data_IF_340053996629
#
_entry.id   IF_340053996629
#
_cell.length_a   1.000
_cell.length_b   1.000
_cell.length_c   1.000
_cell.angle_alpha   90.00
_cell.angle_beta   90.00
_cell.angle_gamma   90.00
#
_symmetry.space_group_name_H-M   'P 1'
#
loop_
_entity.id
_entity.type
_entity.pdbx_description
1 polymer ?
#
# COMPACT_ATOMS: atom_id res chain seq x y z
N UNK A 1 -1.40 17.63 1.45
CA UNK A 1 -1.39 16.10 1.92
C UNK A 1 -1.69 15.77 3.37
N UNK A 2 -2.49 14.30 3.24
CA UNK A 2 -2.66 14.31 4.83
C UNK A 2 -2.33 12.79 5.01
N UNK A 3 -2.34 12.24 6.15
CA UNK A 3 -2.04 11.47 6.76
C UNK A 3 -3.14 10.14 6.01
N UNK A 4 -4.39 10.29 6.44
CA UNK A 4 -5.73 9.86 5.58
C UNK A 4 -5.62 9.74 4.09
N UNK A 5 -5.46 10.82 3.51
CA UNK A 5 -5.14 10.50 1.78
C UNK A 5 -3.78 9.39 1.48
N UNK A 6 -2.72 9.52 2.74
CA UNK A 6 -1.72 8.15 2.05
C UNK A 6 -2.56 7.07 2.53
N UNK A 7 -3.16 6.75 3.78
CA UNK A 7 -3.82 5.80 4.28
C UNK A 7 -4.77 5.24 2.68
N UNK A 8 -5.43 5.90 2.20
CA UNK A 8 -6.11 5.86 1.12
C UNK A 8 -5.53 5.22 -0.45
N UNK A 9 -4.72 6.19 -0.47
CA UNK A 9 -3.32 5.41 -1.27
C UNK A 9 -2.80 4.12 -1.50
N UNK A 10 -2.78 3.68 0.28
CA UNK A 10 -1.80 2.28 0.14
C UNK A 10 -3.29 1.45 -0.07
N UNK A 11 -4.44 1.66 0.45
CA UNK A 11 -5.28 0.67 0.54
C UNK A 11 -5.80 0.33 -0.92
N UNK A 12 -5.21 1.13 -2.33
CA UNK A 12 -5.89 1.16 -3.23
C UNK A 12 -4.77 0.17 -4.03
N UNK A 13 -3.55 -0.07 -3.27
CA UNK A 13 -2.66 -0.63 -4.14
C UNK A 13 -3.18 -2.09 -4.92
N UNK A 14 -4.00 -2.96 -3.79
CA UNK A 14 -4.77 -4.26 -4.66
C UNK A 14 -4.93 -3.89 -6.07
N UNK A 15 -6.16 -2.46 -6.05
CA UNK A 15 -6.98 -2.29 -7.05
C UNK A 15 -6.00 -1.64 -8.47
N UNK A 16 -4.86 -0.97 -7.68
CA UNK A 16 -3.51 -0.70 -9.34
C UNK A 16 -3.13 -1.99 -9.74
N UNK A 17 -2.98 -2.41 -9.06
CA UNK A 17 -2.39 -3.73 -9.75
C UNK A 17 -3.38 -4.31 -10.44
N UNK A 18 -4.43 -4.98 -10.16
CA UNK A 18 -5.75 -5.66 -10.96
C UNK A 18 -5.62 -4.81 -12.46
N UNK A 19 -5.73 -3.62 -12.19
CA UNK A 19 -6.16 -2.30 -13.14
C UNK A 19 -4.90 -2.64 -14.46
N UNK A 20 -4.23 -2.49 -13.90
CA UNK A 20 -2.52 -2.82 -14.63
C UNK A 20 -2.63 -3.89 -15.48
N UNK A 21 -3.00 -5.10 -14.74
CA UNK A 21 -2.97 -6.41 -15.13
C UNK A 21 -4.24 -6.72 -16.46
N UNK A 22 -5.20 -5.77 -16.30
CA UNK A 22 -6.67 -5.52 -17.40
C UNK A 22 -5.71 -4.70 -18.40
N UNK A 23 -5.04 -3.59 -18.56
CA UNK A 23 -4.81 -3.39 -19.57
C UNK A 23 -3.33 -3.95 -20.18
N UNK A 24 -2.65 -4.85 -19.28
CA UNK A 24 -1.52 -5.97 -19.84
C UNK A 24 -2.22 -6.76 -20.95
N UNK A 25 -3.80 -7.25 -20.26
CA UNK A 25 -4.54 -8.13 -20.98
C UNK A 25 -4.25 -7.89 -22.41
N UNK A 26 -5.54 -6.53 -21.83
CA UNK A 26 -5.89 -5.67 -23.35
C UNK A 26 -4.73 -5.32 -24.27
N UNK A 27 -4.06 -5.19 -24.05
CA UNK A 27 -2.52 -4.76 -24.70
C UNK A 27 -1.92 -6.48 -25.81
N UNK A 28 -2.15 -7.46 -24.47
CA UNK A 28 -1.61 -8.15 -25.63
C UNK A 28 -2.40 -9.39 -26.35
N UNK A 29 -3.71 -8.80 -26.27
CA UNK A 29 -4.71 -9.30 -27.46
C UNK A 29 -4.93 -8.21 -28.56
N UNK A 30 -4.59 -7.38 -28.15
CA UNK A 30 -5.02 -5.93 -29.38
C UNK A 30 -4.15 -5.74 -30.31
N UNK A 31 -4.04 -5.70 -31.33
CA UNK A 31 -2.86 -5.59 -32.49
C UNK A 31 -2.15 -3.83 -32.42
N UNK A 32 -3.40 -3.10 -32.06
CA UNK A 32 -3.52 -1.68 -32.23
C UNK A 32 -3.26 -0.94 -30.66
N UNK A 33 -1.70 -0.02 -30.40
CA UNK A 33 -1.34 0.38 -29.75
C UNK A 33 -2.51 1.81 -29.15
N UNK A 34 -2.70 1.78 -27.95
CA UNK A 34 -3.72 2.55 -27.53
C UNK A 34 -2.69 3.65 -26.50
N UNK A 35 -2.59 4.76 -26.85
CA UNK A 35 -1.81 5.68 -25.87
C UNK A 35 -2.51 6.06 -24.90
N UNK A 36 -3.64 6.09 -24.89
CA UNK A 36 -4.48 6.80 -23.62
C UNK A 36 -4.04 5.35 -22.64
N UNK A 37 -4.23 3.73 -23.10
CA UNK A 37 -4.03 2.91 -22.00
C UNK A 37 -2.35 3.30 -21.69
N UNK A 38 -1.53 3.36 -22.70
CA UNK A 38 0.10 3.14 -21.84
C UNK A 38 0.04 4.10 -21.62
N UNK A 39 -0.62 5.25 -21.49
CA UNK A 39 -0.24 6.32 -20.65
C UNK A 39 -0.92 5.85 -19.23
N UNK A 40 -2.05 5.48 -18.58
CA UNK A 40 -2.89 4.75 -17.63
C UNK A 40 -1.60 3.51 -17.59
N UNK A 41 -1.26 2.58 -17.92
CA UNK A 41 -0.49 1.34 -17.72
C UNK A 41 0.93 2.56 -16.63
N UNK A 42 1.10 3.13 -17.50
CA UNK A 42 3.10 4.29 -17.04
C UNK A 42 2.46 4.58 -15.51
N UNK A 43 1.41 5.32 -15.03
CA UNK A 43 1.12 6.26 -14.11
C UNK A 43 0.38 4.90 -13.27
N UNK A 44 -0.11 3.64 -13.19
CA UNK A 44 -0.49 2.99 -12.36
C UNK A 44 0.85 2.23 -12.07
N UNK A 45 1.79 1.87 -12.88
CA UNK A 45 2.94 1.56 -12.90
C UNK A 45 4.13 2.43 -11.15
N UNK A 46 3.36 3.73 -11.68
CA UNK A 46 4.62 4.60 -11.12
C UNK A 46 3.69 4.66 -9.33
N UNK A 47 2.55 4.88 -9.49
CA UNK A 47 1.77 4.48 -7.96
C UNK A 47 2.10 3.49 -7.53
N UNK A 48 1.94 1.85 -8.17
CA UNK A 48 2.48 1.01 -7.42
C UNK A 48 3.93 0.89 -7.23
N UNK A 49 5.01 1.37 -7.90
CA UNK A 49 6.39 1.73 -7.21
C UNK A 49 6.28 2.14 -5.99
N UNK A 50 6.04 3.16 -5.94
CA UNK A 50 5.77 4.09 -5.07
C UNK A 50 5.13 3.58 -3.33
N UNK A 51 4.16 2.67 -3.40
CA UNK A 51 4.09 2.17 -2.65
C UNK A 51 4.78 0.65 -1.77
N UNK A 52 5.19 0.49 -3.10
CA UNK A 52 6.09 -0.66 -3.06
C UNK A 52 7.19 -0.48 -1.85
N UNK A 53 7.69 0.77 -2.79
CA UNK A 53 8.97 1.71 -2.12
C UNK A 53 9.03 1.95 -0.85
N UNK A 54 8.00 2.60 0.03
CA UNK A 54 7.45 2.75 0.83
C UNK A 54 7.47 2.08 1.89
N UNK A 55 6.82 0.66 1.21
CA UNK A 55 6.67 -0.37 2.44
C UNK A 55 7.82 -0.89 2.90
N UNK A 56 9.07 -0.58 2.24
CA UNK A 56 10.48 -1.16 2.16
C UNK A 56 11.15 -0.29 3.07
N UNK A 57 11.07 0.91 3.30
CA UNK A 57 11.50 2.24 4.81
C UNK A 57 11.13 1.50 5.82
N UNK A 58 9.85 0.84 5.93
CA UNK A 58 8.94 0.54 7.37
C UNK A 58 9.85 -0.71 8.03
N UNK A 59 9.56 -0.51 9.18
CA UNK A 59 10.18 -1.27 10.23
C UNK A 59 9.54 -2.76 10.30
N UNK A 60 9.74 -3.88 10.19
CA UNK A 60 8.98 -5.52 10.29
C UNK A 60 7.76 -5.57 10.27
N UNK A 61 7.45 -4.58 11.92
CA UNK A 61 6.35 -4.97 12.91
C UNK A 61 5.26 -3.72 12.12
N UNK A 62 5.94 -2.67 11.33
CA UNK A 62 4.90 -1.63 11.22
C UNK A 62 4.45 -2.74 9.40
N UNK A 63 5.47 -2.76 9.01
CA UNK A 63 5.16 -3.66 7.67
C UNK A 63 4.11 -4.61 7.43
N UNK A 64 4.37 -5.13 8.47
CA UNK A 64 3.37 -6.51 8.73
C UNK A 64 2.15 -6.23 9.20
N UNK A 65 1.66 -5.20 9.89
CA UNK A 65 0.87 -4.84 10.30
C UNK A 65 0.24 -3.93 8.90
N UNK A 66 0.45 -3.01 8.76
CA UNK A 66 0.03 -2.42 7.22
C UNK A 66 -0.58 -3.72 5.96
N UNK A 67 0.17 -4.74 6.23
CA UNK A 67 -0.03 -5.75 5.23
C UNK A 67 -1.35 -5.89 5.71
N UNK A 68 -1.54 -6.63 6.90
CA UNK A 68 -2.67 -7.02 7.39
C UNK A 68 -3.78 -6.07 7.49
N UNK A 69 -3.99 -4.94 7.67
CA UNK A 69 -4.99 -4.34 7.80
C UNK A 69 -5.40 -3.18 6.87
N UNK A 70 -4.36 -2.79 6.25
CA UNK A 70 -4.86 -1.88 4.96
C UNK A 70 -4.65 -2.78 3.52
N UNK A 71 -3.39 -4.06 3.62
CA UNK A 71 -3.92 -3.97 1.83
C UNK A 71 -4.10 -5.68 2.00
N UNK A 72 -4.36 -6.18 3.06
CA UNK A 72 -5.38 -7.86 3.05
C UNK A 72 -7.19 -7.45 4.03
N UNK A 73 -6.65 -6.01 3.98
CA UNK A 73 -8.62 -5.24 4.49
C UNK A 73 -8.78 -6.40 6.05
N UNK A 74 -7.98 -6.81 6.46
CA UNK A 74 -8.30 -7.45 7.91
C UNK A 74 -8.79 -6.61 9.20
N UNK A 75 -9.75 -7.24 10.00
CA UNK A 75 -10.38 -6.26 11.03
C UNK A 75 -9.33 -6.25 12.08
N UNK A 76 -9.36 -4.89 12.75
CA UNK A 76 -8.94 -4.90 13.62
C UNK A 76 -8.58 -6.12 14.94
N UNK A 77 -9.85 -6.04 15.13
CA UNK A 77 -10.28 -7.68 15.92
C UNK A 77 -9.33 -9.37 15.64
N UNK A 78 -9.11 -9.07 14.69
CA UNK A 78 -8.08 -10.37 14.11
C UNK A 78 -6.80 -9.73 13.61
N UNK A 79 -6.30 -8.88 13.82
CA UNK A 79 -4.73 -8.65 13.12
C UNK A 79 -3.94 -8.99 14.68
N UNK A 80 -4.11 -8.65 15.72
CA UNK A 80 -3.35 -9.16 17.06
C UNK A 80 -3.17 -10.50 16.38
N UNK A 81 -4.23 -11.61 16.34
CA UNK A 81 -4.37 -12.65 16.55
C UNK A 81 -3.16 -13.36 14.89
N UNK A 82 -3.38 -12.42 14.06
CA UNK A 82 -2.96 -12.94 12.37
C UNK A 82 -1.24 -12.19 12.81
N UNK A 83 -1.11 -11.62 13.41
CA UNK A 83 0.40 -10.90 13.88
C UNK A 83 0.82 -11.98 14.65
N UNK A 84 0.82 -12.47 15.92
CA UNK A 84 1.04 -13.26 16.85
C UNK A 84 1.21 -14.30 15.83
N UNK A 85 0.61 -15.29 15.54
CA UNK A 85 1.03 -16.54 14.27
C UNK A 85 2.17 -15.97 13.74
N UNK A 86 2.24 -15.10 12.43
CA UNK A 86 3.32 -14.81 12.08
C UNK A 86 4.71 -14.82 12.44
N UNK A 87 4.52 -13.79 13.29
CA UNK A 87 5.67 -13.66 14.97
C UNK A 87 5.80 -14.97 15.13
N UNK A 88 5.31 -15.78 15.30
CA UNK A 88 5.85 -17.11 16.01
C UNK A 88 5.59 -16.39 17.71
N UNK A 89 5.11 -16.17 18.10
CA UNK A 89 4.70 -15.33 19.83
C UNK A 89 3.77 -14.72 19.82
N UNK A 90 3.73 -15.08 21.31
CA UNK A 90 2.08 -14.32 22.23
C UNK A 90 2.53 -12.75 22.30
N UNK A 91 2.12 -11.71 22.43
CA UNK A 91 2.00 -10.44 22.42
C UNK A 91 1.59 -9.95 23.20
N UNK A 92 1.13 -9.11 24.18
CA UNK A 92 1.12 -8.39 24.94
C UNK A 92 0.31 -7.04 24.83
N UNK A 93 0.37 -7.20 23.20
CA UNK A 93 -0.10 -6.06 22.55
C UNK A 93 -1.57 -5.44 22.42
N UNK A 94 -2.06 -4.38 22.96
CA UNK A 94 -3.40 -4.04 22.77
C UNK A 94 -3.56 -3.56 21.14
N UNK A 95 -4.87 -3.45 21.03
CA UNK A 95 -5.26 -3.03 19.59
C UNK A 95 -5.45 -1.25 19.62
N UNK A 96 -4.99 -0.92 20.78
CA UNK A 96 -4.28 0.72 20.48
C UNK A 96 -2.96 0.90 20.12
N UNK A 97 -2.00 -0.31 20.68
CA UNK A 97 -0.93 -0.16 19.98
C UNK A 97 -0.60 -0.59 18.87
N UNK A 98 -1.45 -1.52 18.17
CA UNK A 98 -1.05 -1.47 16.94
C UNK A 98 -2.24 -0.32 16.14
N UNK A 99 -3.16 0.07 16.52
CA UNK A 99 -2.97 1.77 15.62
C UNK A 99 -2.09 2.54 15.81
N UNK A 100 -1.03 2.85 16.70
CA UNK A 100 -0.27 3.76 16.93
C UNK A 100 1.01 3.34 16.10
N UNK A 101 1.11 1.90 15.88
CA UNK A 101 1.88 1.56 14.98
C UNK A 101 1.33 2.06 14.02
N UNK A 102 0.61 1.51 13.03
CA UNK A 102 0.25 1.72 12.14
C UNK A 102 0.17 2.85 11.39
N UNK A 103 -0.33 3.93 12.40
CA UNK A 103 -0.09 6.48 12.72
C UNK A 103 1.35 6.24 12.31
N UNK A 104 2.18 5.56 13.18
CA UNK A 104 3.41 5.84 12.66
C UNK A 104 4.06 5.23 11.34
N UNK A 105 3.70 3.88 11.09
CA UNK A 105 4.48 3.63 9.34
C UNK A 105 3.15 4.20 8.40
N UNK A 106 2.26 5.18 8.57
CA UNK A 106 1.40 5.71 8.16
C UNK A 106 2.35 7.63 7.85
N UNK A 107 2.79 8.11 9.30
CA UNK A 107 3.44 9.04 8.45
C UNK A 107 4.61 8.68 8.17
N UNK A 108 5.80 7.61 8.42
CA UNK A 108 6.62 7.75 7.70
C UNK A 108 6.46 7.89 6.26
N UNK A 109 5.53 7.00 5.66
CA UNK A 109 5.23 6.65 4.50
C UNK A 109 4.65 8.04 3.73
N UNK A 110 4.16 9.21 4.78
CA UNK A 110 3.98 10.57 4.03
C UNK A 110 5.47 11.36 3.73
N UNK A 111 6.29 10.94 4.83
CA UNK A 111 7.43 11.96 4.94
C UNK A 111 8.31 11.36 3.58
N UNK A 112 8.50 10.42 3.09
CA UNK A 112 8.75 9.16 2.47
C UNK A 112 8.26 10.05 1.14
N UNK A 113 6.91 10.12 0.68
CA UNK A 113 6.39 10.75 -0.42
C UNK A 113 6.87 12.36 -0.60
N UNK A 114 6.35 12.73 0.44
CA UNK A 114 7.30 14.06 0.55
C UNK A 114 8.36 14.64 0.29
N UNK A 115 9.49 13.81 0.93
CA UNK A 115 10.80 14.15 0.73
C UNK A 115 11.33 13.54 -0.84
N UNK A 116 10.72 12.86 -1.18
CA UNK A 116 10.81 12.14 -2.70
C UNK A 116 9.99 12.54 -3.87
N UNK A 117 9.20 14.17 -3.42
CA UNK A 117 8.53 14.87 -4.21
C UNK A 117 7.68 14.02 -5.17
N UNK A 118 7.10 13.01 -4.69
CA UNK A 118 5.86 12.12 -4.65
C UNK A 118 4.62 12.47 -4.99
N UNK A 119 4.07 13.69 -4.31
CA UNK A 119 2.43 14.09 -3.91
C UNK A 119 1.90 14.12 -5.21
N UNK A 120 2.05 14.38 -6.56
CA UNK A 120 1.20 14.55 -7.66
C UNK A 120 0.88 13.01 -8.16
N UNK A 121 1.17 12.51 -7.44
CA UNK A 121 0.62 10.95 -7.96
C UNK A 121 -0.13 10.42 -6.62
N UNK A 122 -0.65 10.89 -5.68
CA UNK A 122 -1.33 10.62 -4.34
C UNK A 122 -3.07 11.07 -4.70
N UNK A 123 -3.11 12.29 -5.24
CA UNK A 123 -4.43 12.59 -5.62
C UNK A 123 -5.02 11.56 -7.23
#
# INVERSE_FOLDING_TARGET
>A
MTVEAVKEFVKAYSELKARRDVIDKIQEYSHNKDNNLDKEYSLLSIKIQIIESALKILSEDEKQIVLLHLLDNVKWSEVKSLYEQQVGMELNYSERTFFRIQKNALKKIENFIINSHFEQYID
#
